data_IF_206833835577
#
_entry.id   IF_206833835577
#
_cell.length_a   1.000
_cell.length_b   1.000
_cell.length_c   1.000
_cell.angle_alpha   90.00
_cell.angle_beta   90.00
_cell.angle_gamma   90.00
#
_symmetry.space_group_name_H-M   'P 1'
#
loop_
_entity.id
_entity.type
_entity.pdbx_description
1 polymer ?
#
# COMPACT_ATOMS: atom_id res chain seq x y z
N UNK A 1 2.42 -38.26 14.31
CA UNK A 1 2.30 -37.20 15.21
C UNK A 1 0.94 -36.16 14.80
N UNK A 2 0.04 -36.42 15.19
CA UNK A 2 -1.07 -35.29 14.68
C UNK A 2 -0.70 -33.98 15.24
N UNK A 3 -0.47 -32.83 14.14
CA UNK A 3 -0.21 -31.54 14.41
C UNK A 3 -1.40 -31.02 15.22
N UNK A 4 -1.63 -31.01 16.62
CA UNK A 4 -2.86 -30.10 17.28
C UNK A 4 -2.51 -28.37 16.92
N UNK A 5 -2.39 -28.38 15.89
CA UNK A 5 -2.47 -26.93 15.14
C UNK A 5 -4.07 -26.75 16.16
N UNK A 6 -3.78 -25.51 16.99
CA UNK A 6 -4.98 -24.80 17.32
C UNK A 6 -5.59 -24.09 16.54
N UNK A 7 -7.13 -23.71 16.27
CA UNK A 7 -7.93 -23.44 15.33
C UNK A 7 -7.27 -21.95 15.28
N UNK A 8 -7.28 -21.62 13.98
CA UNK A 8 -7.02 -20.01 13.82
C UNK A 8 -7.39 -19.21 14.24
N UNK A 9 -7.17 -18.77 15.73
CA UNK A 9 -7.63 -17.58 16.77
C UNK A 9 -7.64 -16.26 16.04
N UNK A 10 -9.14 -16.53 15.16
CA UNK A 10 -9.69 -15.21 15.17
C UNK A 10 -9.83 -14.27 16.02
N UNK A 11 -9.30 -13.06 15.41
CA UNK A 11 -9.48 -11.65 15.91
C UNK A 11 -10.43 -11.24 16.00
N UNK A 12 -10.96 -10.89 17.63
CA UNK A 12 -11.69 -10.36 17.67
C UNK A 12 -12.62 -8.88 17.50
N UNK A 13 -13.85 -9.21 16.97
CA UNK A 13 -13.89 -7.89 16.34
C UNK A 13 -13.04 -6.34 16.87
N UNK A 14 -13.30 -6.18 17.78
CA UNK A 14 -12.86 -5.13 18.51
C UNK A 14 -11.56 -4.95 18.07
N UNK A 15 -10.68 -5.82 18.05
CA UNK A 15 -9.22 -5.76 17.47
C UNK A 15 -9.29 -5.33 16.53
N UNK A 16 -9.98 -6.16 15.35
CA UNK A 16 -10.30 -5.23 13.76
C UNK A 16 -10.57 -4.29 13.73
N UNK A 17 -11.32 -3.86 14.81
CA UNK A 17 -11.74 -2.56 14.74
C UNK A 17 -10.26 -1.34 14.83
N UNK A 18 -9.31 -1.64 16.14
CA UNK A 18 -8.13 -0.98 16.28
C UNK A 18 -7.47 -0.98 15.80
N UNK A 19 -7.34 -2.67 15.09
CA UNK A 19 -6.06 -2.63 13.73
C UNK A 19 -6.73 -1.59 12.35
N UNK A 20 -8.06 -1.91 11.93
CA UNK A 20 -8.06 -1.05 11.17
C UNK A 20 -8.26 0.44 11.59
N UNK A 21 -8.33 1.28 12.95
CA UNK A 21 -8.13 2.24 12.83
C UNK A 21 -6.38 2.72 12.71
N UNK A 22 -5.52 1.97 13.62
CA UNK A 22 -4.25 2.21 13.20
C UNK A 22 -4.02 2.34 12.15
N UNK A 23 -4.40 0.72 10.62
CA UNK A 23 -3.91 1.20 9.71
C UNK A 23 -3.89 2.52 8.83
N UNK A 24 -5.51 2.96 8.92
CA UNK A 24 -6.25 4.04 8.44
C UNK A 24 -4.75 5.61 8.96
N UNK A 25 -4.54 5.33 10.37
CA UNK A 25 -3.72 6.41 10.81
C UNK A 25 -2.58 6.08 9.99
N UNK A 26 -1.74 5.22 9.73
CA UNK A 26 -0.95 5.14 9.23
C UNK A 26 -0.86 4.99 7.93
N UNK A 27 -1.50 4.91 7.23
CA UNK A 27 -1.94 5.29 5.79
C UNK A 27 -2.20 7.00 5.29
N UNK A 28 -2.56 7.32 6.39
CA UNK A 28 -2.78 8.70 6.32
C UNK A 28 -1.63 9.29 6.11
N UNK A 29 -0.96 9.21 7.49
CA UNK A 29 0.53 9.62 7.94
C UNK A 29 1.76 9.35 6.73
N UNK A 30 1.29 8.28 6.31
CA UNK A 30 2.02 7.38 5.41
C UNK A 30 2.35 8.53 3.86
N UNK A 31 1.34 9.14 4.09
CA UNK A 31 0.97 9.79 2.70
C UNK A 31 1.84 10.87 2.95
N UNK A 32 1.79 11.82 3.68
CA UNK A 32 2.87 13.04 3.96
C UNK A 32 4.08 12.68 3.92
N UNK A 33 4.61 11.24 4.09
CA UNK A 33 6.26 11.45 4.59
C UNK A 33 7.28 10.71 3.52
N UNK A 34 7.82 11.15 2.79
CA UNK A 34 8.88 10.47 1.76
C UNK A 34 9.68 9.11 2.18
N UNK A 35 9.89 8.56 1.91
CA UNK A 35 11.04 7.65 2.03
C UNK A 35 12.05 7.86 1.43
N UNK A 36 13.20 7.83 2.87
CA UNK A 36 14.84 8.60 2.10
C UNK A 36 15.49 6.94 2.21
N UNK A 37 16.68 7.02 1.37
CA UNK A 37 18.33 6.08 1.19
C UNK A 37 19.07 6.84 1.50
N UNK A 38 19.96 6.35 2.32
CA UNK A 38 21.39 6.69 2.57
C UNK A 38 22.34 5.81 1.76
N UNK A 39 22.51 6.53 0.20
CA UNK A 39 23.51 5.67 -0.28
C UNK A 39 24.98 5.77 -0.33
N UNK A 40 25.90 5.19 -0.27
CA UNK A 40 27.50 5.68 0.03
C UNK A 40 28.01 5.69 -1.30
N UNK A 41 27.39 7.15 -2.18
CA UNK A 41 27.82 7.16 -3.28
C UNK A 41 29.68 7.62 -3.98
N UNK A 42 29.92 7.44 -2.63
CA UNK A 42 31.66 7.61 -2.93
C UNK A 42 32.05 7.14 -1.65
N UNK A 43 33.43 6.94 -1.68
CA UNK A 43 34.26 6.62 -0.07
C UNK A 43 34.63 7.57 0.55
N UNK A 44 33.85 8.79 0.65
CA UNK A 44 33.53 9.75 1.38
C UNK A 44 32.34 9.30 2.70
N UNK A 45 32.80 8.71 3.48
CA UNK A 45 31.82 8.06 4.33
C UNK A 45 31.19 9.57 5.42
N UNK A 46 31.71 10.63 5.24
CA UNK A 46 31.57 11.60 6.17
C UNK A 46 30.27 12.88 5.27
N UNK A 47 29.91 12.33 4.15
CA UNK A 47 29.18 13.17 3.47
C UNK A 47 27.85 12.92 2.73
N UNK A 48 27.70 11.54 3.68
CA UNK A 48 26.24 10.35 3.60
C UNK A 48 25.50 11.68 3.53
N UNK A 49 24.43 12.00 2.26
CA UNK A 49 23.34 12.72 1.76
C UNK A 49 22.15 11.86 1.89
N UNK A 50 20.54 11.81 2.62
CA UNK A 50 19.93 11.52 2.26
C UNK A 50 19.05 11.64 1.09
N UNK A 51 18.86 10.65 0.29
CA UNK A 51 18.38 10.69 -1.05
C UNK A 51 16.57 10.16 -1.23
N UNK A 52 15.66 11.21 -1.98
CA UNK A 52 14.54 10.63 -1.66
C UNK A 52 14.33 9.42 -3.10
N UNK A 53 13.58 8.41 -2.38
CA UNK A 53 13.34 7.24 -3.13
C UNK A 53 11.89 8.00 -4.07
N UNK A 54 11.21 8.70 -4.19
CA UNK A 54 10.80 9.08 -4.74
C UNK A 54 8.82 8.51 -4.15
N UNK A 55 8.50 8.04 -3.69
CA UNK A 55 7.90 7.41 -2.98
C UNK A 55 7.04 7.51 -1.65
N UNK A 56 6.16 7.48 -0.97
CA UNK A 56 5.48 7.93 0.40
C UNK A 56 5.68 6.42 1.12
N UNK A 57 5.56 6.53 2.52
CA UNK A 57 4.99 5.40 3.72
C UNK A 57 3.63 5.19 3.57
N UNK A 58 3.05 5.90 2.16
CA UNK A 58 1.49 5.44 2.56
C UNK A 58 1.33 4.01 2.09
N UNK A 59 2.10 3.43 1.28
CA UNK A 59 2.00 2.22 0.90
C UNK A 59 2.30 1.11 2.05
N UNK A 60 3.35 1.67 2.98
CA UNK A 60 4.08 0.64 4.16
C UNK A 60 2.77 0.57 5.13
N UNK A 61 1.77 1.49 5.16
CA UNK A 61 0.77 1.04 6.12
C UNK A 61 -0.36 0.59 5.85
N UNK A 62 -0.96 0.80 4.69
CA UNK A 62 -1.71 -0.47 3.74
C UNK A 62 -1.17 -1.88 3.82
N UNK A 63 0.10 -1.89 3.51
CA UNK A 63 0.46 -3.32 3.78
C UNK A 63 0.52 -3.93 5.42
N UNK A 64 0.97 -2.97 6.24
CA UNK A 64 1.35 -3.46 7.66
C UNK A 64 -0.10 -3.63 7.80
N UNK A 65 -1.16 -2.85 8.20
CA UNK A 65 -2.16 -3.34 8.17
C UNK A 65 -2.98 -5.01 7.89
N UNK A 66 -2.39 -5.05 6.67
CA UNK A 66 -2.82 -6.23 6.19
C UNK A 66 -2.23 -7.42 6.85
N UNK A 67 -0.65 -7.06 6.90
CA UNK A 67 -0.02 -8.39 7.34
C UNK A 67 -0.12 -8.53 9.08
N UNK A 68 -0.32 -7.47 9.69
CA UNK A 68 -0.87 -7.32 11.22
C UNK A 68 -2.20 -7.77 11.49
N UNK A 69 -2.69 -7.10 10.92
CA UNK A 69 -4.15 -7.06 11.65
C UNK A 69 -5.15 -7.65 10.58
N UNK A 70 -4.89 -8.44 9.73
CA UNK A 70 -5.34 -9.21 9.09
C UNK A 70 -6.37 -8.70 8.21
N UNK A 71 -7.12 -9.57 7.56
CA UNK A 71 -8.21 -9.17 5.56
C UNK A 71 -9.20 -8.08 6.09
N UNK A 72 -9.79 -8.14 7.23
CA UNK A 72 -11.05 -7.35 7.31
C UNK A 72 -10.52 -5.97 8.10
N UNK A 73 -9.43 -5.79 8.97
CA UNK A 73 -8.92 -4.84 9.30
C UNK A 73 -8.34 -3.92 8.14
N UNK A 74 -7.53 -4.71 6.66
CA UNK A 74 -7.06 -3.84 6.27
C UNK A 74 -8.32 -3.19 5.32
N UNK A 75 -9.09 -4.33 4.77
CA UNK A 75 -10.30 -3.67 3.94
C UNK A 75 -11.05 -2.40 4.55
N UNK A 76 -11.39 -2.40 5.69
CA UNK A 76 -12.09 -1.38 6.38
C UNK A 76 -11.05 -0.08 6.78
N UNK A 77 -9.71 -0.67 7.00
CA UNK A 77 -8.74 1.00 7.27
C UNK A 77 -8.64 2.00 5.38
N UNK A 78 -8.51 0.48 4.35
CA UNK A 78 -8.24 1.39 3.11
C UNK A 78 -10.00 2.04 2.59
N UNK A 79 -10.78 1.11 2.74
CA UNK A 79 -12.45 1.85 2.37
C UNK A 79 -12.16 3.07 3.27
N UNK A 80 -12.47 3.42 4.96
CA UNK A 80 -12.11 4.52 5.25
C UNK A 80 -11.26 5.60 4.83
N UNK A 81 -10.11 5.19 4.64
CA UNK A 81 -8.94 6.45 3.83
C UNK A 81 -9.89 6.83 2.21
N UNK A 82 -9.99 5.97 1.41
CA UNK A 82 -11.03 6.34 0.14
C UNK A 82 -11.81 7.19 0.78
N UNK A 83 -12.89 6.73 1.37
CA UNK A 83 -14.45 7.62 1.59
C UNK A 83 -13.97 8.83 2.07
N UNK A 84 -13.07 9.27 3.48
CA UNK A 84 -12.69 10.24 3.93
C UNK A 84 -11.57 10.97 2.93
N UNK A 85 -10.76 10.49 2.45
CA UNK A 85 -10.45 11.90 1.30
C UNK A 85 -11.03 12.07 -0.16
N UNK A 86 -12.45 11.19 -0.30
CA UNK A 86 -13.08 12.08 -0.93
C UNK A 86 -13.93 13.42 -0.59
N UNK A 87 -14.58 13.14 0.68
CA UNK A 87 -15.28 13.61 1.86
C UNK A 87 -14.47 15.02 2.28
N UNK A 88 -13.64 15.45 1.11
CA UNK A 88 -12.79 17.27 1.57
C UNK A 88 -11.86 17.06 2.53
N UNK A 89 -11.76 15.82 3.11
CA UNK A 89 -10.02 15.64 3.85
C UNK A 89 -9.16 15.90 2.71
N UNK A 90 -7.92 16.66 3.28
CA UNK A 90 -6.57 16.77 2.43
C UNK A 90 -6.14 15.61 2.97
N UNK A 91 -5.97 14.65 2.50
CA UNK A 91 -5.27 13.16 3.14
C UNK A 91 -4.85 12.80 2.25
N UNK A 92 -4.68 12.98 0.66
CA UNK A 92 -4.39 12.25 -0.59
C UNK A 92 -3.47 13.24 -0.72
N UNK A 93 -2.31 13.08 -1.24
CA UNK A 93 -1.32 13.42 -2.21
C UNK A 93 -1.27 15.05 -2.31
N UNK A 94 -2.41 14.92 -4.12
CA UNK A 94 -2.99 16.13 -4.44
C UNK A 94 -4.30 16.58 -3.78
N UNK A 95 -4.66 16.43 -2.35
CA UNK A 95 -5.74 17.46 -1.65
C UNK A 95 -6.75 16.27 -1.19
N UNK A 96 -7.76 16.63 -1.84
CA UNK A 96 -9.20 15.73 -1.02
C UNK A 96 -10.16 16.60 -1.59
N UNK A 97 -11.73 15.55 -2.41
CA UNK A 97 -12.10 16.55 -3.16
C UNK A 97 -12.89 15.16 -3.36
N UNK A 98 -14.04 15.32 -4.39
CA UNK A 98 -14.83 14.31 -4.74
C UNK A 98 -13.95 14.15 -6.31
N UNK A 99 -13.70 15.00 -7.50
CA UNK A 99 -12.91 15.29 -8.32
C UNK A 99 -11.88 14.83 -8.49
N UNK A 100 -11.16 14.52 -7.02
CA UNK A 100 -10.15 13.30 -7.20
C UNK A 100 -10.11 11.96 -8.10
N UNK A 101 -11.31 12.06 -8.90
CA UNK A 101 -11.41 10.99 -9.49
C UNK A 101 -10.44 11.53 -10.72
N UNK A 102 -10.53 12.97 -10.95
CA UNK A 102 -9.84 12.85 -12.11
C UNK A 102 -8.34 12.48 -12.23
N UNK A 103 -7.49 12.01 -11.18
CA UNK A 103 -6.24 12.19 -10.76
C UNK A 103 -5.95 10.29 -11.15
N UNK A 104 -5.09 10.60 -12.27
CA UNK A 104 -4.13 9.00 -12.83
C UNK A 104 -4.09 8.10 -11.82
N UNK A 105 -3.73 8.44 -10.55
CA UNK A 105 -3.28 8.51 -8.88
C UNK A 105 -4.62 7.30 -8.45
N UNK A 106 -5.47 7.70 -8.58
CA UNK A 106 -6.43 7.44 -7.44
C UNK A 106 -6.82 6.27 -7.86
N UNK A 107 -6.36 5.67 -9.40
CA UNK A 107 -6.71 3.90 -9.85
C UNK A 107 -5.63 3.34 -8.31
N UNK A 108 -4.67 3.51 -7.95
CA UNK A 108 -3.80 3.27 -7.39
C UNK A 108 -4.57 3.16 -5.59
N UNK A 109 -5.09 4.02 -5.58
CA UNK A 109 -5.49 4.78 -3.97
C UNK A 109 -7.01 3.11 -4.04
N UNK A 110 -7.55 3.37 -5.17
CA UNK A 110 -8.67 2.03 -5.34
C UNK A 110 -8.05 0.45 -5.15
N UNK A 111 -7.13 0.32 -5.60
CA UNK A 111 -6.28 -0.52 -5.75
C UNK A 111 -5.82 -1.13 -4.55
N UNK A 112 -5.73 -0.11 -3.42
CA UNK A 112 -5.30 -0.64 -1.93
C UNK A 112 -6.46 -1.28 -0.92
N UNK A 113 -7.76 -1.40 -1.64
CA UNK A 113 -8.64 -1.94 -0.89
C UNK A 113 -8.61 -3.75 -0.68
N UNK A 114 -8.59 -4.04 -2.72
CA UNK A 114 -8.31 -4.83 -2.53
C UNK A 114 -6.46 -6.19 -2.56
N UNK A 115 -5.69 -5.08 -2.68
CA UNK A 115 -4.19 -5.30 -2.36
C UNK A 115 -4.09 -5.77 -0.89
N UNK A 116 -4.67 -4.70 -0.24
CA UNK A 116 -4.78 -5.13 1.38
C UNK A 116 -5.18 -6.17 2.17
N UNK A 117 -6.34 -6.47 1.39
CA UNK A 117 -7.41 -7.32 1.59
C UNK A 117 -6.90 -8.75 1.28
N UNK A 118 -6.27 -8.88 0.12
CA UNK A 118 -5.53 -10.24 -0.15
C UNK A 118 -4.23 -10.16 0.46
N UNK A 119 -3.61 -9.33 0.62
CA UNK A 119 -2.65 -9.60 1.24
C UNK A 119 -3.20 -10.04 3.24
N UNK A 120 -3.73 -9.35 3.61
CA UNK A 120 -4.14 -9.65 4.96
C UNK A 120 -4.52 -11.35 5.21
N UNK A 121 -5.22 -11.77 4.10
CA UNK A 121 -5.88 -12.93 3.91
C UNK A 121 -4.63 -14.22 3.69
N UNK A 122 -4.18 -14.06 2.93
CA UNK A 122 -2.68 -14.92 2.59
C UNK A 122 -2.03 -15.06 3.87
N UNK A 123 -1.60 -14.13 4.79
CA UNK A 123 -1.31 -14.54 6.16
C UNK A 123 -1.82 -15.51 7.02
N UNK A 124 -1.99 -16.35 6.97
CA UNK A 124 -2.45 -17.22 8.16
C UNK A 124 -2.54 -17.55 9.34
N UNK A 125 -3.14 -17.07 10.50
CA UNK A 125 -3.00 -17.36 11.29
C UNK A 125 -1.91 -18.47 11.84
N UNK A 126 -1.23 -18.58 12.80
CA UNK A 126 -0.16 -19.74 13.06
C UNK A 126 0.84 -20.16 12.24
N UNK A 127 1.21 -19.67 11.20
CA UNK A 127 2.10 -19.80 10.09
C UNK A 127 3.29 -18.94 10.59
N UNK A 128 4.03 -18.95 11.20
CA UNK A 128 5.24 -18.34 11.14
C UNK A 128 6.49 -17.55 10.24
N UNK A 129 6.18 -17.33 8.92
CA UNK A 129 7.47 -17.65 7.90
C UNK A 129 7.53 -15.88 6.98
N UNK A 130 8.66 -15.67 7.46
CA UNK A 130 8.74 -14.34 6.46
C UNK A 130 8.38 -14.33 4.93
N UNK A 131 8.75 -15.35 4.48
CA UNK A 131 8.78 -15.66 3.00
C UNK A 131 7.32 -15.69 2.86
N UNK A 132 6.33 -15.90 3.50
CA UNK A 132 4.53 -15.92 3.48
C UNK A 132 4.52 -14.70 3.30
N UNK A 133 4.87 -13.57 4.26
CA UNK A 133 4.64 -12.15 4.47
C UNK A 133 5.14 -11.13 3.27
N UNK A 134 6.30 -11.37 2.89
CA UNK A 134 6.83 -10.68 1.99
C UNK A 134 6.10 -10.98 0.68
N UNK A 135 5.75 -12.78 0.15
CA UNK A 135 4.95 -13.68 -0.82
C UNK A 135 3.49 -12.75 -1.12
N UNK A 136 2.83 -12.35 0.30
CA UNK A 136 1.31 -12.03 0.20
C UNK A 136 1.87 -10.38 0.12
N UNK A 137 2.16 -9.70 0.63
CA UNK A 137 2.96 -8.37 0.24
C UNK A 137 2.93 -8.05 -1.44
N UNK A 138 4.18 -8.89 -1.59
CA UNK A 138 4.51 -8.50 -3.24
C UNK A 138 3.17 -9.04 -3.99
N UNK A 139 2.33 -9.96 -3.72
CA UNK A 139 0.95 -10.26 -4.80
C UNK A 139 -0.23 -9.11 -4.37
N UNK A 140 -0.26 -8.49 -2.82
CA UNK A 140 -0.88 -7.66 -2.90
C UNK A 140 -0.06 -6.19 -3.76
N UNK A 141 1.05 -5.56 -4.04
CA UNK A 141 1.45 -4.87 -4.92
C UNK A 141 0.91 -5.17 -5.84
N UNK A 142 1.19 -6.29 -6.89
CA UNK A 142 0.29 -6.51 -7.82
C UNK A 142 -0.92 -5.95 -7.82
N UNK A 143 -1.52 -6.40 -7.09
CA UNK A 143 -3.19 -6.22 -7.26
C UNK A 143 -3.36 -4.71 -7.66
N UNK A 144 -2.21 -4.06 -6.65
CA UNK A 144 -2.40 -2.40 -6.44
C UNK A 144 -1.87 -1.82 -7.65
N UNK A 145 -0.96 -2.23 -8.42
CA UNK A 145 -0.69 -2.17 -10.01
C UNK A 145 -1.63 -2.59 -11.00
N UNK A 146 -2.03 -3.59 -10.62
CA UNK A 146 -3.04 -4.29 -12.11
C UNK A 146 -4.53 -3.26 -11.96
N UNK A 147 -4.92 -2.52 -10.49
CA UNK A 147 -6.24 -2.13 -10.45
C UNK A 147 -5.93 -0.15 -10.82
N UNK A 148 -4.91 0.26 -10.63
CA UNK A 148 -3.94 1.73 -10.99
C UNK A 148 -4.36 1.68 -12.84
N UNK A 149 -3.50 0.43 -13.40
CA UNK A 149 -2.93 0.47 -15.07
C UNK A 149 -4.43 0.18 -15.12
N UNK A 150 -5.34 -0.95 -14.71
CA UNK A 150 -6.88 -0.48 -15.45
C UNK A 150 -7.94 0.59 -15.32
N UNK A 151 -7.73 1.37 -14.14
CA UNK A 151 -7.70 2.57 -13.95
C UNK A 151 -7.32 3.50 -15.29
N UNK A 152 -5.63 3.88 -15.19
CA UNK A 152 -5.28 4.59 -16.49
C UNK A 152 -5.83 4.53 -17.72
N UNK A 153 -5.87 2.80 -18.01
CA UNK A 153 -6.57 2.56 -19.48
C UNK A 153 -8.28 3.51 -19.14
N UNK A 154 -9.05 3.07 -18.67
CA UNK A 154 -10.30 3.77 -18.58
C UNK A 154 -10.30 5.66 -18.55
N UNK A 155 -9.53 5.91 -17.75
CA UNK A 155 -8.94 7.23 -17.98
C UNK A 155 -8.69 7.74 -19.27
N UNK A 156 -7.95 7.15 -20.20
CA UNK A 156 -7.51 7.63 -21.22
C UNK A 156 -8.66 7.21 -22.46
N UNK A 157 -9.37 6.68 -21.87
CA UNK A 157 -10.61 5.97 -22.87
C UNK A 157 -11.80 7.19 -22.69
N UNK A 158 -12.01 7.67 -21.39
CA UNK A 158 -13.00 8.40 -20.76
C UNK A 158 -12.91 9.92 -21.13
N UNK A 159 -10.97 10.18 -20.84
CA UNK A 159 -11.02 11.75 -20.77
C UNK A 159 -11.18 12.59 -22.01
N UNK A 160 -11.30 11.94 -23.41
CA UNK A 160 -11.45 12.74 -24.51
C UNK A 160 -13.02 13.09 -24.97
N UNK A 161 -13.52 12.39 -24.00
CA UNK A 161 -15.12 12.50 -24.43
C UNK A 161 -15.70 13.71 -23.14
N UNK A 162 -14.86 14.42 -22.37
CA UNK A 162 -15.28 15.14 -21.21
C UNK A 162 -14.52 17.03 -21.97
N UNK A 163 -13.85 16.90 -23.24
CA UNK A 163 -13.16 17.36 -24.12
C UNK A 163 -11.70 17.74 -23.44
N UNK A 164 -11.01 16.75 -23.18
CA UNK A 164 -9.43 16.73 -22.72
C UNK A 164 -9.02 16.08 -24.06
N UNK A 165 -8.03 16.91 -24.74
CA UNK A 165 -7.04 16.22 -25.24
C UNK A 165 -6.15 15.66 -24.53
N UNK A 166 -5.08 14.29 -24.55
CA UNK A 166 -3.75 13.52 -24.18
C UNK A 166 -3.23 13.17 -25.49
N UNK A 167 -1.69 13.49 -25.19
CA UNK A 167 -1.09 12.24 -26.07
C UNK A 167 -1.36 11.11 -26.41
N UNK A 168 -0.89 10.87 -27.20
CA UNK A 168 -0.65 9.81 -28.14
C UNK A 168 0.28 8.16 -26.88
N UNK A 169 1.05 9.25 -26.72
CA UNK A 169 2.09 8.81 -25.58
C UNK A 169 1.60 8.34 -24.36
N UNK A 170 0.51 9.20 -24.02
CA UNK A 170 -0.06 9.68 -22.26
C UNK A 170 -0.16 8.48 -21.33
N UNK A 171 -0.87 6.75 -21.71
CA UNK A 171 -0.94 6.27 -21.51
C UNK A 171 0.72 5.53 -20.83
N UNK A 172 1.47 5.43 -21.66
CA UNK A 172 2.50 4.73 -21.31
C UNK A 172 3.34 5.75 -20.27
N UNK A 173 3.46 6.75 -20.74
CA UNK A 173 4.16 7.75 -19.96
C UNK A 173 3.74 7.49 -18.47
N UNK A 174 2.56 7.50 -18.53
CA UNK A 174 1.88 7.16 -17.08
C UNK A 174 2.10 6.38 -16.56
N UNK A 175 1.66 4.62 -16.86
CA UNK A 175 2.11 3.54 -16.49
C UNK A 175 3.75 3.59 -16.13
N UNK A 176 5.01 4.20 -17.10
CA UNK A 176 6.50 4.74 -16.55
C UNK A 176 6.49 5.18 -14.98
N UNK A 177 5.37 6.42 -14.66
CA UNK A 177 5.67 7.24 -13.67
C UNK A 177 4.84 6.79 -12.55
N UNK A 178 4.03 5.96 -12.76
CA UNK A 178 3.29 5.67 -11.23
C UNK A 178 3.52 3.67 -11.25
N UNK A 179 3.96 3.11 -12.34
CA UNK A 179 4.08 1.87 -11.82
C UNK A 179 5.60 1.17 -12.37
N UNK A 180 5.99 1.96 -12.84
CA UNK A 180 7.39 1.11 -13.64
C UNK A 180 8.69 1.74 -12.80
N UNK A 181 8.62 2.79 -12.57
CA UNK A 181 9.81 3.84 -11.73
C UNK A 181 9.88 3.65 -10.67
N UNK A 182 8.85 3.92 -9.99
CA UNK A 182 8.93 3.72 -7.99
C UNK A 182 8.70 1.91 -7.92
N UNK A 183 8.24 0.94 -8.69
CA UNK A 183 8.36 -0.41 -8.74
C UNK A 183 9.66 -0.67 -7.69
N UNK A 184 10.88 -0.46 -7.72
CA UNK A 184 11.96 -1.11 -7.28
C UNK A 184 12.15 -0.64 -6.18
N UNK A 185 11.70 0.40 -5.59
CA UNK A 185 11.66 1.48 -4.54
C UNK A 185 10.31 0.80 -3.38
N UNK A 186 8.93 1.07 -4.04
CA UNK A 186 7.99 -0.21 -3.51
C UNK A 186 8.43 -1.35 -2.83
N UNK A 187 8.71 -2.19 -3.90
CA UNK A 187 9.69 -3.47 -3.92
C UNK A 187 10.28 -3.51 -2.50
N UNK A 188 11.49 -2.76 -1.91
CA UNK A 188 12.03 -2.32 -0.83
C UNK A 188 11.35 -2.02 0.37
N UNK A 189 10.70 -1.55 0.11
CA UNK A 189 9.57 -1.15 1.18
C UNK A 189 8.97 -2.15 1.85
N UNK A 190 8.41 -3.04 0.65
CA UNK A 190 7.37 -4.11 1.18
C UNK A 190 8.16 -5.24 1.96
N UNK A 191 9.52 -5.60 1.62
CA UNK A 191 10.27 -6.24 2.06
C UNK A 191 10.70 -5.88 3.53
N UNK A 192 10.86 -4.67 3.71
CA UNK A 192 11.12 -3.96 4.98
C UNK A 192 9.88 -4.28 6.07
N UNK A 193 8.85 -3.78 5.19
CA UNK A 193 7.60 -3.93 5.91
C UNK A 193 7.09 -5.20 6.98
N UNK A 194 7.75 -6.41 5.85
CA UNK A 194 7.26 -7.92 5.93
C UNK A 194 8.03 -8.31 6.89
N UNK A 195 9.13 -7.41 6.97
CA UNK A 195 10.12 -8.08 8.32
C UNK A 195 9.43 -7.61 10.01
N UNK A 196 9.21 -6.24 9.71
CA UNK A 196 8.60 -5.04 10.88
C UNK A 196 7.30 -6.46 11.45
N UNK A 197 6.52 -6.49 10.12
CA UNK A 197 5.13 -6.78 10.72
C UNK A 197 5.27 -8.49 11.22
N UNK A 198 6.47 -9.17 10.68
CA UNK A 198 6.84 -10.91 11.17
C UNK A 198 7.37 -10.48 12.77
N UNK A 199 7.81 -9.86 12.98
CA UNK A 199 8.25 -9.18 14.44
C UNK A 199 7.54 -9.12 15.17
N UNK A 200 6.24 -8.02 14.96
CA UNK A 200 5.06 -7.25 15.88
C UNK A 200 4.43 -8.26 15.73
N UNK A 201 3.79 -9.22 15.25
CA UNK A 201 2.94 -10.42 14.83
C UNK A 201 4.02 -11.59 16.02
N UNK A 202 5.16 -11.66 16.53
CA UNK A 202 6.10 -12.59 17.06
C UNK A 202 5.65 -12.25 18.68
N UNK A 203 5.60 -10.88 18.50
CA UNK A 203 5.38 -9.80 19.98
C UNK A 203 4.43 -10.01 20.49
N UNK A 204 3.32 -9.85 19.40
CA UNK A 204 1.75 -9.35 20.22
C UNK A 204 0.86 -11.05 20.20
N UNK A 205 1.51 -11.88 19.33
CA UNK A 205 0.53 -12.86 19.13
C UNK A 205 1.11 -14.31 19.68
N UNK A 206 2.23 -14.63 19.92
CA UNK A 206 3.50 -15.43 20.37
C UNK A 206 4.28 -15.09 22.00
#
# INVERSE_FOLDING_TARGET
MKNNSLPPQKISPINEFFFALIGLMLTIFGTFIEVFVVLPTSNDLENLKPSSLGITYQLAGVFFTGLVGGKNAAAYAQIAYVIMGLFKLPIFYQGGSFEYFQYPSFGYILGFIPGAWLCGFLVLPGKRRLELFAMSAFLGLLVIHFCGIVYLILYTFITPFFGNVLSDTYLWDAINWYSITPFPAQLALICAVSVIAFILRIILFY
#
